data_IF_285543352520
#
_entry.id   IF_285543352520
#
_cell.length_a   1.000
_cell.length_b   1.000
_cell.length_c   1.000
_cell.angle_alpha   90.00
_cell.angle_beta   90.00
_cell.angle_gamma   90.00
#
_symmetry.space_group_name_H-M   'P 1'
#
loop_
_entity.id
_entity.type
_entity.pdbx_description
1 polymer ?
#
# COMPACT_ATOMS: atom_id res chain seq x y z
N UNK A 1 1.18 90.60 -24.73
CA UNK A 1 1.08 90.14 -23.36
C UNK A 1 0.67 88.73 -23.39
N UNK A 2 1.43 87.98 -23.92
CA UNK A 2 1.14 86.76 -24.34
C UNK A 2 1.71 86.05 -22.70
N UNK A 3 0.35 85.28 -22.37
CA UNK A 3 0.57 84.34 -20.99
C UNK A 3 0.87 82.90 -20.89
N UNK A 4 1.93 82.17 -20.65
CA UNK A 4 2.97 81.21 -20.76
C UNK A 4 2.16 80.55 -20.88
N UNK A 5 1.87 79.22 -21.36
CA UNK A 5 0.97 77.71 -21.23
C UNK A 5 1.39 77.24 -20.12
N UNK A 6 0.16 76.56 -19.87
CA UNK A 6 0.41 75.91 -18.18
C UNK A 6 0.46 73.92 -18.41
N UNK A 7 1.40 74.00 -17.35
CA UNK A 7 2.30 72.70 -16.97
C UNK A 7 0.77 71.21 -17.13
N UNK A 8 1.23 70.25 -17.39
CA UNK A 8 -0.16 69.41 -17.10
C UNK A 8 0.12 68.85 -16.03
N UNK A 9 -1.19 68.08 -15.59
CA UNK A 9 -1.07 67.76 -14.04
C UNK A 9 -0.38 66.62 -13.83
N UNK A 10 0.31 66.25 -12.62
CA UNK A 10 0.86 65.17 -12.53
C UNK A 10 -0.35 64.19 -12.21
N UNK A 11 -0.05 62.95 -12.56
CA UNK A 11 -1.18 61.90 -11.80
C UNK A 11 -0.66 61.03 -11.00
N UNK A 12 -1.08 60.98 -9.87
CA UNK A 12 -0.85 60.50 -8.66
C UNK A 12 -1.58 58.84 -8.81
N UNK A 13 -0.06 58.54 -9.01
CA UNK A 13 -0.14 56.58 -8.52
C UNK A 13 -0.68 56.25 -7.49
N UNK A 14 -2.40 56.23 -6.87
CA UNK A 14 -2.70 54.98 -5.73
C UNK A 14 -1.37 53.87 -5.61
N UNK A 15 -0.73 54.18 -4.55
CA UNK A 15 -0.22 52.52 -4.00
C UNK A 15 -1.28 51.74 -3.81
N UNK A 16 -1.15 50.68 -4.19
CA UNK A 16 -1.55 49.41 -4.33
C UNK A 16 -1.58 48.53 -2.70
N UNK A 17 -2.39 48.79 -1.95
CA UNK A 17 -2.14 48.54 -0.93
C UNK A 17 -2.89 46.71 -0.66
N UNK A 18 -1.29 46.22 -0.84
CA UNK A 18 -1.13 44.66 -0.91
C UNK A 18 -1.49 43.95 0.65
N UNK A 19 -2.82 43.21 0.99
CA UNK A 19 -3.00 42.96 2.40
C UNK A 19 -1.74 41.86 2.52
N UNK A 20 -1.26 42.13 3.79
CA UNK A 20 0.06 41.70 4.77
C UNK A 20 -0.12 40.21 4.28
N UNK A 21 0.34 39.45 4.10
CA UNK A 21 0.50 38.22 3.66
C UNK A 21 1.19 37.35 5.05
N UNK A 22 0.34 37.03 5.29
CA UNK A 22 0.66 35.65 7.00
C UNK A 22 1.93 34.69 6.48
N UNK A 23 2.16 34.31 5.87
CA UNK A 23 2.92 33.31 5.21
C UNK A 23 4.38 33.93 4.31
N UNK A 24 4.48 35.10 4.33
CA UNK A 24 6.00 35.47 3.57
C UNK A 24 6.56 35.55 4.89
N UNK A 25 7.89 34.29 4.93
CA UNK A 25 8.76 34.18 5.88
C UNK A 25 9.54 35.51 5.59
N UNK A 26 9.53 36.19 6.78
CA UNK A 26 10.68 37.50 6.81
C UNK A 26 12.06 37.02 5.99
N UNK A 27 12.58 37.56 5.26
CA UNK A 27 14.33 36.67 4.22
C UNK A 27 15.30 36.98 5.72
N UNK A 28 15.20 37.42 6.87
CA UNK A 28 15.88 37.74 8.21
C UNK A 28 15.79 36.76 9.31
N UNK A 29 14.97 36.03 9.53
CA UNK A 29 14.82 34.88 10.65
C UNK A 29 15.79 33.73 10.78
N UNK A 30 16.71 33.42 9.98
CA UNK A 30 17.93 32.50 10.01
C UNK A 30 19.24 32.49 9.95
N UNK A 31 20.11 33.47 10.68
CA UNK A 31 21.44 34.03 10.54
C UNK A 31 22.55 32.95 10.99
N UNK A 32 22.12 31.70 11.36
CA UNK A 32 22.95 31.10 11.81
C UNK A 32 22.26 29.39 12.00
N UNK A 33 22.02 28.82 10.67
CA UNK A 33 21.91 27.14 10.43
C UNK A 33 23.65 26.53 10.39
N UNK A 34 23.78 25.60 11.16
CA UNK A 34 24.54 24.93 11.35
C UNK A 34 25.68 24.37 10.12
N UNK A 35 26.65 24.50 9.22
CA UNK A 35 26.76 24.45 7.81
C UNK A 35 27.34 22.54 7.75
N UNK A 36 27.16 21.97 8.64
CA UNK A 36 27.80 20.57 9.41
C UNK A 36 27.23 19.28 9.14
N UNK A 37 25.90 19.38 8.30
CA UNK A 37 24.60 18.67 8.19
C UNK A 37 24.94 17.75 7.04
N UNK A 38 25.96 18.36 6.10
CA UNK A 38 26.70 18.46 5.20
C UNK A 38 27.63 16.43 4.92
N UNK A 39 28.56 16.88 5.93
CA UNK A 39 29.39 15.87 6.83
C UNK A 39 28.62 14.53 7.40
N UNK A 40 27.60 14.52 8.02
CA UNK A 40 27.16 13.50 8.88
C UNK A 40 26.36 12.43 8.09
N UNK A 41 26.07 12.69 6.85
CA UNK A 41 25.68 12.01 5.15
C UNK A 41 26.38 11.27 4.53
N UNK A 42 27.82 11.68 5.18
CA UNK A 42 29.08 11.69 4.05
C UNK A 42 29.98 10.45 4.55
N UNK A 43 29.72 10.28 5.70
CA UNK A 43 30.54 8.71 6.24
C UNK A 43 29.31 7.48 6.62
N UNK A 44 28.92 7.14 5.54
CA UNK A 44 29.05 5.74 5.57
C UNK A 44 29.04 4.70 4.18
N UNK A 45 30.21 4.90 4.35
CA UNK A 45 31.02 3.62 3.40
C UNK A 45 30.75 2.37 4.23
N UNK A 46 30.02 1.53 3.61
CA UNK A 46 29.76 0.64 4.27
C UNK A 46 30.97 -0.49 3.60
N UNK A 47 32.14 -0.65 4.38
CA UNK A 47 33.21 -1.60 4.26
C UNK A 47 32.18 -3.20 3.85
N UNK A 48 32.64 -3.81 2.90
CA UNK A 48 31.68 -4.55 2.43
C UNK A 48 33.02 -6.08 3.42
N UNK A 49 31.62 -7.02 4.02
CA UNK A 49 32.01 -7.97 4.88
C UNK A 49 31.43 -8.80 3.95
N UNK A 50 32.06 -9.83 3.36
CA UNK A 50 31.34 -11.22 2.98
C UNK A 50 32.12 -12.18 3.76
N UNK A 51 30.84 -12.15 4.94
CA UNK A 51 30.86 -13.74 5.97
C UNK A 51 29.74 -14.59 5.51
N UNK A 52 29.86 -15.53 5.34
CA UNK A 52 28.82 -16.62 5.10
C UNK A 52 27.86 -16.75 6.14
N UNK A 53 26.64 -16.52 6.96
CA UNK A 53 26.28 -17.14 7.99
C UNK A 53 25.70 -17.75 7.33
N UNK A 54 25.74 -18.95 7.74
CA UNK A 54 24.82 -20.03 7.86
C UNK A 54 24.15 -20.07 9.46
N UNK A 55 22.81 -19.80 9.34
CA UNK A 55 22.26 -19.85 10.34
C UNK A 55 21.33 -21.06 10.42
N UNK A 56 21.69 -21.91 11.60
CA UNK A 56 20.94 -23.36 11.67
C UNK A 56 19.58 -22.50 12.59
N UNK A 57 18.93 -22.83 12.39
CA UNK A 57 17.56 -22.30 13.04
C UNK A 57 16.88 -23.11 14.08
N UNK A 58 16.82 -22.98 15.19
CA UNK A 58 16.35 -23.97 16.64
C UNK A 58 15.52 -24.64 16.24
N UNK A 59 15.25 -25.74 16.23
CA UNK A 59 14.02 -26.75 15.74
C UNK A 59 12.98 -27.08 16.81
N UNK A 60 12.56 -25.94 17.75
CA UNK A 60 11.44 -25.91 18.58
C UNK A 60 10.53 -25.30 18.68
N UNK A 61 10.27 -24.28 17.77
CA UNK A 61 8.53 -23.54 17.35
C UNK A 61 7.88 -24.72 16.60
N UNK A 62 7.63 -25.44 16.30
CA UNK A 62 6.85 -26.31 15.67
C UNK A 62 5.61 -26.94 16.18
N UNK A 63 5.75 -26.93 17.38
CA UNK A 63 4.90 -27.49 18.34
C UNK A 63 3.67 -26.58 18.82
N UNK A 64 3.94 -25.39 18.84
CA UNK A 64 2.95 -24.54 19.34
C UNK A 64 2.06 -23.75 18.12
N UNK A 65 2.17 -24.40 17.50
CA UNK A 65 1.26 -24.10 15.95
C UNK A 65 0.55 -25.01 15.27
N UNK A 66 0.95 -26.36 15.93
CA UNK A 66 -0.08 -27.28 15.43
C UNK A 66 -1.15 -27.06 16.43
N UNK A 67 -1.44 -26.82 17.33
CA UNK A 67 -2.15 -26.77 18.53
C UNK A 67 -3.47 -25.97 18.30
N UNK A 68 -2.85 -24.88 17.01
CA UNK A 68 -4.26 -24.00 17.29
C UNK A 68 -5.07 -24.16 15.99
N UNK A 69 -4.93 -25.55 15.05
CA UNK A 69 -5.54 -26.03 14.11
C UNK A 69 -6.39 -27.27 14.33
N UNK A 70 -6.32 -27.96 15.33
CA UNK A 70 -6.75 -29.37 15.38
C UNK A 70 -8.59 -29.39 16.03
N UNK A 71 -9.12 -28.11 16.11
CA UNK A 71 -10.49 -27.86 16.90
C UNK A 71 -11.30 -27.23 15.97
N UNK A 72 -11.23 -27.30 14.19
CA UNK A 72 -12.15 -26.45 13.89
C UNK A 72 -12.78 -27.25 12.49
N UNK A 73 -13.72 -27.84 12.90
CA UNK A 73 -14.62 -28.83 12.22
C UNK A 73 -14.81 -28.06 10.72
N UNK A 74 -15.03 -28.42 9.63
CA UNK A 74 -15.10 -28.22 7.96
C UNK A 74 -16.40 -27.83 8.03
N UNK A 75 -16.97 -26.42 7.55
CA UNK A 75 -18.18 -26.56 7.21
C UNK A 75 -18.79 -27.44 5.97
N UNK A 76 -20.04 -27.99 6.03
CA UNK A 76 -20.72 -29.27 5.32
C UNK A 76 -21.31 -27.81 4.30
N UNK A 77 -21.34 -27.99 2.67
CA UNK A 77 -21.48 -27.05 1.69
C UNK A 77 -22.67 -28.30 1.54
N UNK A 78 -23.79 -27.58 1.50
CA UNK A 78 -25.52 -27.93 1.09
C UNK A 78 -25.56 -27.42 -0.45
N UNK A 79 -25.92 -28.22 -1.21
CA UNK A 79 -25.89 -27.94 -2.65
C UNK A 79 -27.16 -27.38 -2.71
N UNK A 80 -28.09 -26.36 -3.12
CA UNK A 80 -29.49 -26.12 -4.08
C UNK A 80 -29.09 -25.15 -5.56
N UNK A 81 -29.77 -26.36 -6.16
CA UNK A 81 -30.42 -26.26 -7.55
C UNK A 81 -31.89 -25.42 -7.27
N UNK A 82 -31.93 -24.30 -8.32
CA UNK A 82 -32.90 -23.50 -9.32
C UNK A 82 -33.35 -22.87 -8.64
N UNK A 83 -33.51 -21.58 -8.82
CA UNK A 83 -34.52 -20.70 -9.54
C UNK A 83 -34.42 -19.41 -10.35
N UNK A 84 -34.32 -19.62 -11.49
CA UNK A 84 -34.64 -17.86 -12.38
C UNK A 84 -35.31 -17.25 -11.70
N UNK A 85 -35.33 -15.68 -11.37
CA UNK A 85 -36.12 -14.56 -11.63
C UNK A 85 -35.61 -13.27 -11.46
N UNK A 86 -35.87 -12.81 -12.99
CA UNK A 86 -35.34 -12.26 -12.78
C UNK A 86 -36.55 -10.50 -12.35
N UNK A 87 -35.58 -9.80 -10.80
CA UNK A 87 -36.48 -8.94 -9.95
C UNK A 87 -34.67 -8.20 -10.09
N UNK A 88 -35.30 -6.16 -10.33
CA UNK A 88 -34.56 -5.58 -10.23
C UNK A 88 -34.36 -4.90 -9.05
N UNK A 89 -33.49 -6.12 -7.98
CA UNK A 89 -33.61 -6.38 -7.02
C UNK A 89 -32.12 -4.98 -6.48
N UNK A 90 -32.76 -4.10 -5.78
CA UNK A 90 -31.76 -3.72 -5.04
C UNK A 90 -30.54 -4.46 -4.44
N UNK A 91 -29.45 -4.01 -4.82
CA UNK A 91 -28.27 -4.99 -4.39
C UNK A 91 -27.70 -4.96 -3.21
N UNK A 92 -28.98 -5.75 -2.62
CA UNK A 92 -28.46 -6.86 -1.05
C UNK A 92 -27.35 -6.78 -0.97
N UNK A 93 -27.07 -5.67 -0.26
CA UNK A 93 -25.52 -5.96 0.45
C UNK A 93 -24.69 -7.01 0.96
N UNK A 94 -24.39 -8.37 0.15
CA UNK A 94 -24.44 -9.88 0.68
C UNK A 94 -24.11 -10.12 1.53
N UNK A 95 -24.50 -10.10 2.60
CA UNK A 95 -24.06 -10.48 3.97
C UNK A 95 -23.10 -11.32 3.76
N UNK A 96 -21.46 -10.97 3.96
CA UNK A 96 -20.15 -11.78 4.03
C UNK A 96 -19.98 -12.48 5.91
N UNK A 97 -20.60 -13.54 5.76
CA UNK A 97 -20.48 -14.59 7.26
C UNK A 97 -18.71 -14.33 7.43
N UNK A 98 -17.72 -14.08 5.67
CA UNK A 98 -16.58 -13.86 6.15
C UNK A 98 -16.21 -12.43 6.79
N UNK A 99 -16.64 -11.63 7.27
CA UNK A 99 -16.45 -10.66 7.92
C UNK A 99 -17.00 -10.86 9.84
N UNK A 100 -16.60 -11.96 10.14
CA UNK A 100 -16.69 -12.21 11.59
C UNK A 100 -15.54 -12.83 12.50
N UNK A 101 -15.39 -13.78 11.29
CA UNK A 101 -13.84 -14.58 11.63
C UNK A 101 -12.72 -13.79 10.98
N UNK A 102 -12.84 -12.59 9.75
CA UNK A 102 -11.67 -11.46 9.88
C UNK A 102 -11.54 -10.66 11.30
N UNK A 103 -12.76 -10.10 11.88
CA UNK A 103 -12.71 -9.85 13.00
C UNK A 103 -11.97 -10.18 14.08
N UNK A 104 -12.38 -11.81 14.60
CA UNK A 104 -11.78 -12.23 15.60
C UNK A 104 -9.86 -12.39 14.95
N UNK A 105 -9.96 -13.13 13.83
CA UNK A 105 -8.18 -12.80 13.57
C UNK A 105 -7.28 -11.36 14.14
N UNK A 106 -8.03 -10.23 13.56
CA UNK A 106 -7.84 -8.91 13.83
C UNK A 106 -7.71 -9.22 15.68
N UNK A 107 -8.46 -9.28 16.27
CA UNK A 107 -8.32 -9.18 17.83
C UNK A 107 -7.37 -9.83 17.96
N UNK A 108 -7.00 -11.16 17.88
CA UNK A 108 -5.85 -12.08 18.32
C UNK A 108 -4.80 -11.21 17.95
N UNK A 109 -4.13 -10.81 16.65
CA UNK A 109 -3.28 -10.55 16.04
C UNK A 109 -2.92 -9.11 16.53
N UNK A 110 -4.17 -8.55 17.18
CA UNK A 110 -3.79 -7.48 18.24
C UNK A 110 -3.17 -7.34 19.24
N UNK A 111 -3.61 -8.34 19.89
CA UNK A 111 -3.48 -8.93 21.40
C UNK A 111 -1.96 -9.55 21.98
N UNK A 112 -1.80 -10.19 20.37
CA UNK A 112 -0.23 -10.70 20.81
C UNK A 112 1.11 -9.57 20.64
N UNK A 113 1.96 -9.03 21.72
CA UNK A 113 2.97 -7.76 21.63
C UNK A 113 4.31 -8.43 20.68
N UNK A 114 4.19 -9.92 20.12
CA UNK A 114 5.52 -10.71 19.22
C UNK A 114 5.12 -10.51 17.69
N UNK A 115 3.30 -10.10 17.51
CA UNK A 115 2.71 -9.92 16.41
C UNK A 115 2.74 -8.40 15.85
N UNK A 116 2.46 -7.43 16.98
CA UNK A 116 1.71 -6.03 16.72
C UNK A 116 2.31 -5.00 17.25
N UNK A 117 3.83 -4.79 17.22
CA UNK A 117 5.00 -4.23 17.87
C UNK A 117 4.64 -2.70 17.34
N UNK A 118 4.19 -2.05 17.18
CA UNK A 118 4.19 -0.77 16.28
C UNK A 118 5.69 0.39 16.43
N UNK A 119 5.96 0.27 17.27
CA UNK A 119 7.36 0.71 17.76
C UNK A 119 8.92 -0.29 17.75
N UNK A 120 9.24 -1.32 17.46
CA UNK A 120 10.11 -2.67 17.81
C UNK A 120 9.74 -3.37 16.51
N UNK A 121 10.76 -4.12 16.13
CA UNK A 121 10.42 -4.94 15.00
C UNK A 121 10.01 -6.29 15.90
N UNK A 122 9.01 -7.07 15.01
CA UNK A 122 7.89 -7.99 15.73
C UNK A 122 8.40 -9.46 14.53
N UNK A 123 7.37 -10.37 14.85
CA UNK A 123 7.85 -11.30 14.04
C UNK A 123 7.38 -11.61 12.65
N UNK A 124 6.64 -11.07 12.25
CA UNK A 124 6.39 -10.22 10.74
C UNK A 124 7.40 -10.06 10.15
N UNK A 125 8.21 -9.10 10.78
CA UNK A 125 9.61 -8.25 10.49
C UNK A 125 10.64 -9.41 10.22
N UNK A 126 10.71 -10.20 10.88
CA UNK A 126 11.91 -11.72 10.95
C UNK A 126 11.69 -12.17 9.75
N UNK A 127 10.01 -12.71 9.46
CA UNK A 127 9.73 -13.84 8.55
C UNK A 127 9.88 -12.84 7.20
N UNK A 128 9.50 -11.70 7.12
CA UNK A 128 9.91 -10.79 6.11
C UNK A 128 10.80 -10.73 5.04
N UNK A 129 12.11 -10.45 6.55
CA UNK A 129 13.16 -10.12 6.37
C UNK A 129 13.69 -11.19 5.23
N UNK A 130 13.73 -12.27 5.00
CA UNK A 130 14.07 -13.39 3.81
C UNK A 130 13.96 -13.03 2.86
N UNK A 131 12.73 -12.07 2.16
CA UNK A 131 12.17 -11.72 0.79
C UNK A 131 12.81 -10.15 0.62
N UNK A 132 13.99 -9.97 1.62
CA UNK A 132 14.32 -8.30 1.36
C UNK A 132 15.70 -8.60 0.20
N UNK A 133 15.50 -7.41 -0.94
CA UNK A 133 16.45 -7.54 -1.77
C UNK A 133 17.12 -6.10 -1.69
N UNK A 134 18.89 -6.46 -2.22
CA UNK A 134 19.64 -5.57 -2.38
C UNK A 134 19.33 -5.25 -3.69
N UNK A 135 17.87 -4.83 -4.65
CA UNK A 135 17.85 -4.49 -6.07
C UNK A 135 17.74 -3.20 -5.88
N UNK A 136 17.53 -2.37 -4.80
CA UNK A 136 17.55 -0.97 -4.54
C UNK A 136 18.75 -0.58 -3.35
N UNK A 137 20.56 -0.23 -3.97
CA UNK A 137 21.06 0.06 -2.75
C UNK A 137 21.03 1.51 -1.94
N UNK A 138 20.05 2.22 -2.52
CA UNK A 138 19.90 3.64 -1.60
C UNK A 138 18.73 3.42 -0.18
N UNK A 139 18.14 2.12 -0.39
CA UNK A 139 17.74 1.49 0.98
C UNK A 139 18.67 0.57 1.94
N UNK A 140 18.48 1.22 3.04
CA UNK A 140 19.22 -0.09 3.62
C UNK A 140 18.77 -1.30 3.73
N UNK A 141 19.09 -2.55 3.68
CA UNK A 141 18.74 -3.96 3.24
C UNK A 141 18.35 -4.61 4.98
N UNK A 142 19.27 -3.76 5.69
CA UNK A 142 19.55 -4.41 7.07
C UNK A 142 18.94 -3.63 8.47
N UNK A 143 18.56 -2.48 7.97
CA UNK A 143 18.03 -1.48 8.96
C UNK A 143 17.01 -1.14 9.17
N UNK A 144 16.26 -1.10 10.90
CA UNK A 144 14.99 -1.50 11.43
C UNK A 144 13.94 -2.06 10.95
N UNK A 145 13.11 -2.82 10.61
CA UNK A 145 11.74 -2.68 10.15
C UNK A 145 11.30 -1.70 10.30
N UNK A 146 11.45 -0.75 10.53
CA UNK A 146 10.43 0.64 10.22
C UNK A 146 11.19 1.39 9.29
N UNK A 147 11.66 1.01 8.36
CA UNK A 147 12.68 1.58 6.93
C UNK A 147 11.91 0.72 5.95
N UNK A 148 11.74 1.43 4.93
CA UNK A 148 11.61 1.28 3.37
C UNK A 148 12.63 -0.26 3.28
N UNK A 149 12.21 -1.45 2.84
CA UNK A 149 12.66 -2.56 1.97
C UNK A 149 11.79 -2.53 0.88
N UNK A 150 12.72 -3.33 -0.22
CA UNK A 150 12.23 -3.80 -1.89
C UNK A 150 12.19 -5.28 -1.24
N UNK A 151 10.89 -5.66 -1.72
CA UNK A 151 10.93 -7.26 -1.46
C UNK A 151 11.16 -8.13 -2.62
N UNK A 152 11.76 -9.29 -2.62
CA UNK A 152 11.22 -9.79 -3.80
C UNK A 152 9.86 -10.72 -3.47
N UNK A 153 8.80 -9.60 -4.15
CA UNK A 153 7.42 -9.98 -4.42
C UNK A 153 6.91 -11.44 -5.04
N UNK A 154 7.51 -11.76 -5.76
CA UNK A 154 7.74 -13.12 -6.23
C UNK A 154 7.77 -14.69 -5.73
N UNK A 155 8.73 -14.08 -4.82
CA UNK A 155 9.17 -15.56 -3.98
C UNK A 155 8.31 -15.19 -2.51
N UNK A 156 8.22 -13.67 -1.92
CA UNK A 156 6.84 -13.53 -1.16
C UNK A 156 5.69 -14.13 -1.41
N UNK A 157 4.73 -13.66 -2.68
CA UNK A 157 3.61 -14.14 -3.34
C UNK A 157 3.61 -15.40 -3.87
N UNK A 158 4.67 -15.96 -4.17
CA UNK A 158 4.52 -17.58 -4.56
C UNK A 158 6.18 -18.12 -4.11
N UNK A 159 5.32 -18.78 -2.61
CA UNK A 159 6.57 -19.41 -2.12
C UNK A 159 7.29 -20.51 -2.72
N UNK A 160 6.86 -21.42 -3.64
CA UNK A 160 7.14 -22.45 -4.51
C UNK A 160 7.31 -22.45 -5.59
N UNK A 161 8.32 -21.73 -5.59
CA UNK A 161 9.01 -21.51 -7.38
C UNK A 161 9.51 -22.91 -7.69
N UNK A 162 9.93 -23.99 -7.09
CA UNK A 162 10.07 -25.40 -7.64
C UNK A 162 9.24 -26.43 -7.60
N UNK A 163 7.87 -26.04 -7.07
CA UNK A 163 6.98 -26.93 -7.35
C UNK A 163 6.61 -26.44 -8.93
N UNK A 164 7.52 -27.49 -9.74
CA UNK A 164 7.25 -27.62 -11.11
C UNK A 164 5.26 -28.04 -10.70
N UNK A 165 4.41 -27.20 -11.78
CA UNK A 165 3.05 -27.50 -12.28
C UNK A 165 3.03 -28.82 -12.24
N UNK A 166 3.23 -29.83 -11.96
CA UNK A 166 2.75 -31.16 -12.70
C UNK A 166 1.45 -31.46 -12.35
N UNK A 167 0.93 -30.16 -13.25
CA UNK A 167 -0.75 -30.50 -13.26
C UNK A 167 -0.88 -32.23 -14.45
N UNK A 168 0.17 -33.43 -14.25
CA UNK A 168 -0.03 -34.18 -15.04
C UNK A 168 -1.47 -34.60 -14.39
N UNK A 169 -2.49 -34.97 -15.10
CA UNK A 169 -3.44 -35.47 -15.26
C UNK A 169 -4.08 -36.84 -15.12
N UNK A 170 -3.06 -37.43 -13.32
CA UNK A 170 -3.45 -38.96 -13.35
C UNK A 170 -4.46 -38.84 -12.32
N UNK A 171 -5.55 -38.96 -12.63
CA UNK A 171 -7.45 -38.98 -12.72
C UNK A 171 -7.58 -39.82 -11.09
N UNK A 172 -6.62 -40.11 -10.49
CA UNK A 172 -6.67 -41.02 -8.74
C UNK A 172 -5.17 -40.89 -8.13
N UNK A 173 -5.50 -40.04 -7.55
CA UNK A 173 -4.30 -39.63 -6.64
C UNK A 173 -5.60 -39.33 -5.21
N UNK A 174 -5.50 -40.22 -4.57
CA UNK A 174 -5.56 -39.76 -2.60
C UNK A 174 -5.41 -38.33 -2.23
N UNK A 175 -6.33 -37.41 -1.93
CA UNK A 175 -5.68 -36.50 -1.15
C UNK A 175 -5.05 -36.48 -0.08
N UNK A 176 -3.85 -36.19 0.09
CA UNK A 176 -3.28 -36.82 1.08
C UNK A 176 -3.19 -34.65 2.13
N UNK A 177 -4.19 -35.04 2.92
CA UNK A 177 -4.00 -33.84 3.60
C UNK A 177 -2.78 -32.71 4.59
N UNK A 178 -2.01 -34.11 4.45
CA UNK A 178 -1.10 -33.89 5.01
C UNK A 178 0.27 -33.17 4.69
N UNK A 179 0.11 -33.02 3.32
CA UNK A 179 1.62 -32.14 2.51
C UNK A 179 1.05 -30.91 2.42
N UNK A 180 -0.10 -30.32 3.46
CA UNK A 180 -0.42 -28.67 3.27
C UNK A 180 0.77 -28.03 4.43
N UNK A 181 1.70 -28.48 4.54
CA UNK A 181 2.14 -27.97 5.32
C UNK A 181 3.16 -26.71 5.77
N UNK A 182 4.20 -26.14 4.84
CA UNK A 182 4.55 -25.57 4.96
C UNK A 182 4.19 -24.42 4.00
N UNK A 183 3.60 -24.19 2.88
CA UNK A 183 3.65 -23.60 2.11
C UNK A 183 2.70 -22.21 2.77
N UNK A 184 1.68 -22.74 3.66
CA UNK A 184 0.73 -21.82 4.38
C UNK A 184 1.24 -20.86 5.24
N UNK A 185 2.24 -20.68 5.82
CA UNK A 185 2.69 -20.42 6.95
C UNK A 185 3.65 -18.70 6.08
N UNK A 186 3.74 -18.34 4.94
CA UNK A 186 4.53 -17.44 4.33
C UNK A 186 2.95 -16.58 4.15
N UNK A 187 1.90 -17.29 3.55
CA UNK A 187 0.71 -16.44 3.03
C UNK A 187 0.09 -15.70 4.32
N UNK A 188 0.28 -15.99 5.66
CA UNK A 188 0.06 -15.15 6.97
C UNK A 188 0.97 -14.21 6.92
N UNK A 189 2.00 -14.20 6.80
CA UNK A 189 3.23 -13.46 6.75
C UNK A 189 2.98 -12.13 5.59
N UNK A 190 2.68 -10.97 6.78
CA UNK A 190 2.17 -9.73 6.19
C UNK A 190 3.48 -8.54 6.12
N UNK A 191 4.18 -8.04 5.11
CA UNK A 191 4.84 -6.72 5.45
C UNK A 191 4.58 -6.03 5.92
N UNK A 192 5.28 -4.55 6.51
CA UNK A 192 5.06 -3.50 6.88
C UNK A 192 4.91 -2.64 5.96
N UNK A 193 3.64 -1.33 5.98
CA UNK A 193 3.15 -0.51 5.15
C UNK A 193 4.47 -0.35 4.04
N UNK A 194 5.54 0.43 4.64
CA UNK A 194 6.69 0.82 4.31
C UNK A 194 7.39 0.02 3.46
N UNK A 195 7.20 -1.33 3.12
CA UNK A 195 8.32 -2.01 2.36
C UNK A 195 7.20 -2.52 1.36
N UNK A 196 5.88 -2.83 1.52
CA UNK A 196 4.68 -2.55 0.87
C UNK A 196 5.02 -1.38 -0.83
N UNK A 197 4.77 -0.28 0.32
CA UNK A 197 5.08 1.08 -0.63
C UNK A 197 6.38 0.62 -1.43
N UNK A 198 7.33 0.76 -0.79
CA UNK A 198 8.82 0.49 -1.68
C UNK A 198 8.78 -0.11 -2.26
N UNK A 199 8.40 -1.41 -2.43
CA UNK A 199 8.42 -2.49 -3.30
C UNK A 199 7.41 -1.75 -4.65
N UNK A 200 6.17 -1.21 -4.38
CA UNK A 200 5.21 -1.31 -5.00
C UNK A 200 5.44 0.23 -6.18
N UNK A 201 6.63 1.02 -5.30
CA UNK A 201 6.33 2.10 -6.30
C UNK A 201 7.93 1.62 -7.20
N UNK A 202 8.83 1.16 -6.46
CA UNK A 202 10.38 0.39 -7.41
C UNK A 202 10.02 -0.31 -8.39
N UNK A 203 8.45 -0.99 -8.44
CA UNK A 203 8.25 -2.54 -9.39
C UNK A 203 7.27 -1.08 -10.50
N UNK A 204 6.98 -0.20 -9.95
CA UNK A 204 6.08 0.94 -11.27
C UNK A 204 7.50 0.98 -12.49
N UNK A 205 8.41 1.68 -10.99
CA UNK A 205 10.06 2.16 -12.01
C UNK A 205 10.76 2.59 -10.57
N UNK A 206 11.97 2.04 -11.15
CA UNK A 206 12.79 2.59 -10.18
C UNK A 206 13.04 4.17 -10.07
N UNK A 207 12.84 4.98 -11.29
CA UNK A 207 12.45 6.67 -10.70
C UNK A 207 11.44 6.61 -10.21
N UNK A 208 10.41 6.10 -9.46
CA UNK A 208 9.13 6.75 -9.51
C UNK A 208 9.24 6.64 -7.65
N UNK A 209 10.21 5.43 -7.24
CA UNK A 209 10.91 5.30 -5.86
C UNK A 209 12.11 6.53 -5.49
N UNK A 210 12.74 6.59 -6.54
CA UNK A 210 14.20 7.86 -6.35
C UNK A 210 12.85 9.27 -5.87
N UNK A 211 12.24 9.05 -6.49
CA UNK A 211 11.28 11.03 -6.49
C UNK A 211 10.60 10.69 -5.18
N UNK A 212 10.02 9.53 -4.73
CA UNK A 212 9.03 9.57 -3.42
C UNK A 212 10.24 9.68 -2.47
N UNK A 213 11.39 9.34 -2.41
CA UNK A 213 12.61 9.65 -1.23
C UNK A 213 12.97 10.73 -1.57
N UNK A 214 13.01 11.58 -2.87
CA UNK A 214 13.78 12.99 -3.04
C UNK A 214 12.99 13.66 -1.67
N UNK A 215 13.45 14.35 -0.81
CA UNK A 215 13.41 15.47 0.52
C UNK A 215 13.03 16.44 -0.34
N UNK A 216 13.61 16.79 -1.38
CA UNK A 216 13.19 18.04 -2.24
C UNK A 216 12.10 17.90 -2.82
N UNK A 217 11.53 17.09 -3.10
CA UNK A 217 10.15 16.94 -3.67
C UNK A 217 8.67 17.09 -2.60
N UNK A 218 8.43 18.65 -2.50
CA UNK A 218 7.64 18.71 -1.52
C UNK A 218 5.97 17.91 -1.52
N UNK A 219 5.65 17.98 -3.13
CA UNK A 219 4.38 16.65 -3.02
C UNK A 219 4.78 15.52 -4.03
N UNK A 220 4.17 14.63 -3.43
CA UNK A 220 4.39 13.25 -4.71
C UNK A 220 3.28 12.63 -4.59
N UNK A 221 2.63 12.02 -5.66
CA UNK A 221 1.24 11.49 -5.73
C UNK A 221 1.89 10.20 -6.73
N UNK A 222 2.22 8.77 -6.02
CA UNK A 222 1.72 7.68 -7.07
C UNK A 222 0.08 7.40 -7.50
N UNK A 223 -0.62 7.27 -8.79
CA UNK A 223 -1.88 6.65 -8.51
C UNK A 223 -1.96 5.56 -9.35
N UNK A 224 -2.85 4.57 -9.27
CA UNK A 224 -3.57 3.77 -9.86
C UNK A 224 -5.04 4.12 -10.76
N UNK A 225 -5.37 4.13 -11.50
CA UNK A 225 -6.95 4.67 -11.83
C UNK A 225 -7.50 3.62 -12.76
N UNK A 226 -8.68 3.18 -12.36
CA UNK A 226 -9.86 2.09 -13.39
C UNK A 226 -10.60 2.91 -13.50
N UNK A 227 -10.83 2.41 -15.12
CA UNK A 227 -11.89 3.82 -15.73
C UNK A 227 -13.20 2.86 -15.53
N UNK A 228 -13.46 1.73 -15.31
CA UNK A 228 -14.77 1.33 -15.46
C UNK A 228 -14.80 0.45 -13.84
N UNK A 229 -15.88 0.96 -13.21
CA UNK A 229 -16.08 1.01 -11.75
C UNK A 229 -16.74 -0.49 -11.13
N UNK A 230 -16.49 -1.55 -12.27
CA UNK A 230 -18.05 -2.69 -11.74
C UNK A 230 -16.69 -3.58 -10.90
N UNK A 231 -15.30 -3.49 -10.32
CA UNK A 231 -15.01 -4.64 -9.75
C UNK A 231 -13.47 -4.35 -9.47
N UNK A 232 -12.76 -3.41 -10.01
CA UNK A 232 -11.41 -3.30 -9.84
C UNK A 232 -11.26 -1.55 -8.85
N UNK A 233 -10.16 -1.91 -8.20
CA UNK A 233 -10.18 -0.50 -6.69
C UNK A 233 -9.57 -0.03 -8.06
N UNK A 234 -9.35 1.09 -7.46
CA UNK A 234 -8.14 2.30 -7.45
C UNK A 234 -7.01 2.48 -6.08
N UNK A 235 -5.86 3.26 -6.65
CA UNK A 235 -5.05 2.85 -5.45
C UNK A 235 -4.25 4.37 -5.48
N UNK A 236 -3.78 4.79 -3.90
CA UNK A 236 -2.95 6.10 -3.97
C UNK A 236 -2.26 5.67 -2.89
N UNK A 237 -0.57 6.09 -3.37
CA UNK A 237 0.07 6.79 -2.39
C UNK A 237 0.75 8.01 -2.38
N UNK A 238 0.16 9.16 -1.52
CA UNK A 238 0.23 10.27 -1.58
C UNK A 238 1.46 11.02 -0.20
N UNK A 239 2.69 11.48 -1.09
CA UNK A 239 3.66 12.06 0.32
C UNK A 239 3.75 13.63 0.49
N UNK A 240 3.48 14.44 1.42
CA UNK A 240 3.36 15.82 1.72
C UNK A 240 4.35 16.11 2.42
N UNK A 241 5.42 16.35 2.18
CA UNK A 241 6.52 16.47 3.27
C UNK A 241 6.67 15.02 3.82
N UNK A 242 6.59 14.77 5.00
CA UNK A 242 7.09 13.79 6.27
C UNK A 242 5.64 13.03 5.89
N UNK A 243 4.44 13.68 5.75
CA UNK A 243 3.21 12.96 6.33
C UNK A 243 2.87 11.79 4.29
N UNK A 244 2.31 10.78 4.80
CA UNK A 244 1.84 10.02 3.51
C UNK A 244 0.68 9.41 4.11
N UNK A 245 -0.36 9.58 2.82
CA UNK A 245 -1.61 8.82 2.86
C UNK A 245 -1.19 7.65 1.52
N UNK A 246 -2.21 6.73 1.91
CA UNK A 246 -2.06 5.22 1.01
C UNK A 246 -3.39 4.59 1.22
N UNK A 247 -4.10 4.19 0.19
CA UNK A 247 -5.05 3.36 0.39
C UNK A 247 -5.96 2.82 -1.12
N UNK A 248 -6.75 2.42 -0.83
CA UNK A 248 -7.20 1.49 -1.95
C UNK A 248 -8.85 1.90 -1.82
N UNK A 249 -9.37 2.35 -3.20
CA UNK A 249 -10.89 2.94 -2.68
C UNK A 249 -11.47 2.24 -4.32
N UNK A 250 -12.56 3.12 -4.40
CA UNK A 250 -13.46 3.12 -5.62
C UNK A 250 -13.94 4.71 -5.76
N UNK A 251 -13.61 4.88 -6.85
CA UNK A 251 -14.05 6.83 -7.30
C UNK A 251 -15.32 6.31 -8.05
N UNK A 252 -16.53 7.09 -7.36
CA UNK A 252 -17.71 7.96 -7.48
C UNK A 252 -17.71 8.98 -8.10
N UNK A 253 -16.63 9.33 -8.91
CA UNK A 253 -16.60 10.82 -9.12
C UNK A 253 -16.36 11.99 -8.42
N UNK A 254 -17.72 12.47 -7.77
CA UNK A 254 -17.61 13.15 -6.06
C UNK A 254 -17.04 12.89 -5.01
N UNK A 255 -17.00 11.21 -4.65
CA UNK A 255 -16.42 11.02 -3.56
C UNK A 255 -15.83 9.96 -4.09
N UNK A 256 -14.44 9.52 -2.86
CA UNK A 256 -13.78 8.03 -2.83
C UNK A 256 -14.25 7.63 -1.56
N UNK A 257 -14.66 5.91 -1.98
CA UNK A 257 -15.34 5.08 -1.25
C UNK A 257 -14.25 3.81 -1.00
N UNK A 258 -13.24 4.36 0.31
CA UNK A 258 -12.17 3.18 0.66
C UNK A 258 -12.69 2.42 1.15
N UNK A 259 -11.42 1.28 0.47
CA UNK A 259 -11.39 -0.31 1.64
C UNK A 259 -10.63 -0.01 2.53
N UNK A 260 -9.38 0.11 2.35
CA UNK A 260 -8.03 1.01 3.38
C UNK A 260 -8.00 2.41 3.34
N UNK A 261 -7.64 3.33 4.05
CA UNK A 261 -7.09 4.34 4.13
C UNK A 261 -6.36 4.60 5.55
N UNK A 262 -4.64 4.34 5.10
CA UNK A 262 -3.88 4.49 6.20
C UNK A 262 -3.04 5.94 5.91
N UNK A 263 -3.03 6.55 6.91
CA UNK A 263 -1.86 7.26 7.15
C UNK A 263 -0.69 7.10 7.90
N UNK A 264 0.52 8.36 7.43
CA UNK A 264 1.78 7.52 8.02
C UNK A 264 2.82 8.61 7.87
N UNK A 265 3.64 8.99 8.78
CA UNK A 265 4.81 9.80 8.95
C UNK A 265 6.03 9.38 8.20
N UNK A 266 7.28 10.14 7.84
CA UNK A 266 8.33 9.73 7.83
C UNK A 266 9.00 10.69 8.64
N UNK A 267 9.97 9.56 9.39
CA UNK A 267 10.82 10.96 9.72
C UNK A 267 12.09 11.44 8.81
N UNK A 268 12.89 12.45 9.73
CA UNK A 268 14.13 13.03 9.04
C UNK A 268 15.16 11.88 8.65
N UNK A 269 15.26 10.75 9.90
CA UNK A 269 15.96 9.23 9.81
C UNK A 269 15.50 8.35 8.96
N UNK A 270 14.41 8.58 8.34
CA UNK A 270 13.55 7.51 7.48
C UNK A 270 13.30 6.50 7.98
N UNK A 271 12.15 6.73 9.43
CA UNK A 271 11.76 6.02 10.09
C UNK A 271 10.09 6.02 9.44
N UNK A 272 9.34 5.29 9.25
CA UNK A 272 8.04 4.98 9.21
C UNK A 272 7.45 4.71 10.39
N UNK A 273 6.34 5.67 10.21
CA UNK A 273 4.91 5.00 11.11
C UNK A 273 3.92 5.36 11.37
N UNK A 274 3.06 4.59 10.72
CA UNK A 274 1.78 4.70 10.76
C UNK A 274 0.95 5.11 12.29
N UNK A 275 0.20 6.44 11.73
CA UNK A 275 -0.41 7.37 12.69
C UNK A 275 -1.93 7.24 12.54
N UNK A 276 -2.57 6.36 11.64
CA UNK A 276 -4.07 6.31 11.46
C UNK A 276 -4.29 5.04 10.31
N UNK A 277 -5.55 3.98 10.67
CA UNK A 277 -6.17 3.43 9.98
C UNK A 277 -7.54 3.45 9.86
N UNK A 278 -8.14 3.91 8.81
CA UNK A 278 -9.61 4.02 8.72
C UNK A 278 -9.89 2.21 7.63
N UNK A 279 -10.59 2.00 7.91
CA UNK A 279 -11.77 0.39 6.64
C UNK A 279 -13.17 1.31 6.75
N UNK A 280 -13.44 1.47 5.36
CA UNK A 280 -15.00 1.69 4.91
C UNK A 280 -15.21 3.17 5.40
N UNK A 281 -14.46 3.93 4.69
CA UNK A 281 -14.89 5.21 4.88
C UNK A 281 -15.41 6.34 3.81
N UNK A 282 -15.14 7.16 3.65
CA UNK A 282 -15.18 8.25 2.35
C UNK A 282 -14.64 9.34 2.64
N UNK A 283 -14.07 10.19 1.42
CA UNK A 283 -13.13 11.36 1.28
C UNK A 283 -13.92 11.70 0.13
N UNK A 284 -14.13 13.31 0.28
CA UNK A 284 -15.45 13.85 -0.97
C UNK A 284 -14.66 14.39 -1.83
N UNK A 285 -14.99 14.74 -3.16
CA UNK A 285 -14.02 15.05 -4.23
C UNK A 285 -14.57 16.22 -4.56
N UNK A 286 -13.83 17.40 -4.56
CA UNK A 286 -14.16 18.61 -5.07
C UNK A 286 -13.82 18.75 -5.97
N UNK A 287 -13.81 20.38 -7.04
CA UNK A 287 -13.49 21.06 -8.45
C UNK A 287 -12.19 21.00 -8.25
N UNK A 288 -11.54 20.98 -6.94
CA UNK A 288 -10.06 21.14 -6.53
C UNK A 288 -9.39 19.88 -6.57
N UNK A 289 -9.88 18.53 -6.46
CA UNK A 289 -9.77 17.18 -6.59
C UNK A 289 -9.66 16.67 -5.03
N UNK A 290 -9.61 15.70 -4.86
CA UNK A 290 -9.45 14.47 -3.43
C UNK A 290 -9.40 15.83 -2.11
N UNK A 291 -10.71 15.80 -1.23
CA UNK A 291 -10.06 16.60 0.22
C UNK A 291 -9.32 15.79 0.99
N UNK A 292 -7.99 15.01 0.87
CA UNK A 292 -7.37 14.00 1.24
C UNK A 292 -7.40 13.99 3.15
N UNK A 293 -7.23 15.22 3.34
CA UNK A 293 -7.29 15.07 5.18
C UNK A 293 -9.09 15.30 5.86
N UNK A 294 -10.21 15.17 4.52
CA UNK A 294 -11.58 14.95 5.12
C UNK A 294 -11.68 13.92 5.06
N UNK A 295 -11.45 12.78 5.35
CA UNK A 295 -11.44 11.40 5.97
C UNK A 295 -12.89 10.95 6.72
N UNK A 296 -14.08 10.74 6.28
CA UNK A 296 -15.31 10.09 7.12
C UNK A 296 -15.22 8.77 7.38
N UNK A 297 -15.74 7.95 8.56
CA UNK A 297 -15.55 7.05 8.84
C UNK A 297 -17.15 6.82 8.27
N UNK A 298 -17.50 5.65 7.51
CA UNK A 298 -19.03 5.02 7.55
C UNK A 298 -18.98 4.82 8.59
N UNK A 299 -20.01 5.86 9.59
CA UNK A 299 -20.25 5.59 10.73
C UNK A 299 -21.90 4.53 10.31
N UNK A 300 -21.90 3.04 11.26
CA UNK A 300 -22.86 1.84 10.72
C UNK A 300 -22.46 0.98 10.19
N UNK A 301 -22.00 0.10 10.18
CA UNK A 301 -22.48 -1.55 9.58
C UNK A 301 -22.80 -1.97 10.98
N UNK A 302 -24.20 -2.28 10.97
CA UNK A 302 -25.17 -2.53 12.14
C UNK A 302 -24.51 -3.67 12.91
N UNK A 303 -23.25 -4.04 12.83
CA UNK A 303 -22.17 -4.97 13.92
C UNK A 303 -21.51 -4.35 14.94
N UNK A 304 -21.18 -3.04 14.22
CA UNK A 304 -20.41 -2.03 15.67
C UNK A 304 -21.33 -1.50 16.92
N UNK A 305 -22.10 -2.63 17.23
CA UNK A 305 -23.29 -2.19 18.49
C UNK A 305 -22.68 -2.55 19.83
N UNK A 306 -21.69 -3.17 19.57
CA UNK A 306 -21.08 -3.84 21.11
C UNK A 306 -20.12 -4.12 21.15
N UNK A 307 -18.51 -3.63 20.28
CA UNK A 307 -17.46 -3.84 20.24
C UNK A 307 -16.92 -2.59 20.59
N UNK A 308 -16.47 -2.02 21.13
CA UNK A 308 -14.93 -0.78 21.54
C UNK A 308 -14.56 -0.50 19.98
N UNK A 309 -15.38 0.29 19.77
CA UNK A 309 -14.72 1.10 18.29
C UNK A 309 -13.39 1.10 18.33
N UNK A 310 -12.33 0.15 17.79
CA UNK A 310 -11.08 0.41 17.29
C UNK A 310 -10.65 2.17 16.82
N UNK A 311 -10.05 2.77 17.87
CA UNK A 311 -9.86 4.03 17.55
C UNK A 311 -8.79 4.01 16.07
N UNK A 312 -8.62 4.70 15.20
CA UNK A 312 -8.02 4.90 13.90
C UNK A 312 -7.11 4.87 14.36
N UNK A 313 -6.66 5.82 15.06
CA UNK A 313 -5.36 6.15 15.60
C UNK A 313 -4.32 5.25 16.57
N UNK A 314 -5.50 4.20 17.03
CA UNK A 314 -3.96 2.82 17.99
C UNK A 314 -2.97 2.91 17.37
N UNK A 315 -1.79 2.51 17.86
CA UNK A 315 -0.55 2.71 16.94
C UNK A 315 -0.83 1.05 16.33
N UNK A 316 -1.41 0.19 17.16
CA UNK A 316 -1.78 -1.40 16.69
C UNK A 316 -2.31 -1.66 15.56
N UNK A 317 -3.98 -0.45 15.68
CA UNK A 317 -4.74 -0.85 14.19
C UNK A 317 -4.48 -0.34 13.50
N UNK A 318 -3.26 0.74 13.56
CA UNK A 318 -2.79 1.59 12.63
C UNK A 318 -1.93 0.72 11.93
N UNK A 319 -0.92 -0.25 12.99
CA UNK A 319 -0.24 -0.82 12.07
C UNK A 319 -0.43 -2.06 11.37
N UNK A 320 -1.60 -2.70 12.15
CA UNK A 320 -2.52 -3.97 11.48
C UNK A 320 -2.96 -3.44 10.05
N UNK A 321 -3.83 -2.38 10.13
CA UNK A 321 -4.66 -1.84 8.88
C UNK A 321 -3.05 -1.23 7.86
N UNK A 322 -2.05 -0.96 8.09
CA UNK A 322 -0.91 -0.76 7.03
C UNK A 322 -0.53 -2.18 6.50
N UNK A 323 0.15 -3.28 7.31
CA UNK A 323 0.05 -4.54 7.02
C UNK A 323 -1.14 -4.96 5.95
N UNK A 324 -2.34 -4.83 6.30
CA UNK A 324 -3.43 -5.51 5.45
C UNK A 324 -3.70 -4.48 4.02
N UNK A 325 -3.38 -3.60 3.73
CA UNK A 325 -2.79 -2.77 3.11
C UNK A 325 -1.92 -3.17 2.09
N UNK A 326 -0.26 -2.89 3.00
CA UNK A 326 0.54 -3.74 2.23
C UNK A 326 0.40 -5.36 1.26
N UNK A 327 -0.01 -6.06 1.90
CA UNK A 327 -0.28 -7.24 1.34
C UNK A 327 -1.07 -7.13 0.07
N UNK A 328 -1.98 -6.32 0.21
CA UNK A 328 -3.24 -6.10 -0.67
C UNK A 328 -2.30 -5.89 -1.86
N UNK A 329 -1.83 -4.55 -1.60
CA UNK A 329 -1.30 -3.58 -2.92
C UNK A 329 0.22 -5.15 -3.31
N UNK A 330 0.74 -6.13 -2.79
CA UNK A 330 1.60 -6.41 -3.33
C UNK A 330 0.71 -8.08 -4.19
N UNK A 331 -0.28 -8.62 -3.31
CA UNK A 331 -0.36 -10.15 -3.91
C UNK A 331 -1.57 -9.28 -5.03
N UNK A 332 -2.04 -8.06 -5.38
CA UNK A 332 -2.78 -7.50 -6.60
C UNK A 332 -1.89 -6.91 -7.37
N UNK A 333 -0.87 -6.94 -7.08
CA UNK A 333 0.21 -6.44 -8.17
C UNK A 333 -0.24 -5.04 -8.42
N UNK A 334 -0.30 -3.69 -7.91
CA UNK A 334 -1.11 -2.66 -8.35
C UNK A 334 -0.36 -2.37 -8.97
N UNK A 335 1.05 -1.96 -9.59
CA UNK A 335 2.23 -1.33 -10.25
C UNK A 335 1.76 -2.57 -11.43
N UNK A 336 1.08 -3.09 -12.20
CA UNK A 336 0.83 -3.99 -13.43
C UNK A 336 -0.60 -3.58 -13.83
N UNK A 337 -0.96 -3.45 -14.97
CA UNK A 337 -2.00 -3.48 -15.32
C UNK A 337 -2.70 -4.40 -16.34
N UNK A 338 -3.84 -4.36 -16.79
CA UNK A 338 -4.93 -4.75 -17.84
C UNK A 338 -5.22 -3.86 -18.83
N UNK A 339 -4.90 -4.51 -20.04
CA UNK A 339 -5.35 -2.89 -20.90
C UNK A 339 -6.57 -3.03 -21.01
N UNK A 340 -7.62 -4.14 -20.78
CA UNK A 340 -8.85 -4.10 -21.29
C UNK A 340 -9.87 -3.62 -20.10
N UNK A 341 -8.84 -3.38 -19.13
CA UNK A 341 -9.77 -2.91 -18.06
C UNK A 341 -9.43 -0.91 -18.10
N UNK A 342 -8.97 -0.69 -18.81
CA UNK A 342 -8.85 0.78 -18.86
C UNK A 342 -8.07 0.97 -17.65
N UNK A 343 -7.21 0.29 -17.08
CA UNK A 343 -6.16 0.57 -16.10
C UNK A 343 -5.10 1.58 -16.32
N UNK A 344 -4.80 2.49 -15.57
CA UNK A 344 -3.43 3.19 -16.03
C UNK A 344 -2.62 3.47 -14.70
N UNK A 345 -1.15 3.06 -14.47
CA UNK A 345 -0.64 4.10 -13.27
C UNK A 345 0.63 5.17 -13.66
N UNK A 346 0.22 6.28 -12.84
CA UNK A 346 1.05 7.12 -13.21
C UNK A 346 1.55 7.88 -12.01
N UNK A 347 2.63 8.75 -11.83
CA UNK A 347 2.65 9.17 -10.61
C UNK A 347 3.12 10.69 -11.24
N UNK A 348 2.63 11.77 -10.24
CA UNK A 348 3.34 13.36 -10.39
C UNK A 348 3.96 13.25 -8.81
N UNK A 349 5.58 14.17 -9.84
CA UNK A 349 6.16 15.11 -8.54
C UNK A 349 6.26 16.44 -8.91
N UNK A 350 5.75 17.12 -7.79
CA UNK A 350 5.65 18.45 -7.85
C UNK A 350 5.18 18.88 -9.08
N UNK A 351 3.86 18.42 -9.66
CA UNK A 351 2.87 18.85 -10.37
C UNK A 351 3.68 18.26 -12.12
N UNK A 352 4.86 17.68 -11.90
CA UNK A 352 5.27 17.14 -13.01
C UNK A 352 4.36 15.32 -13.09
N UNK A 353 3.50 15.20 -13.73
CA UNK A 353 3.00 13.81 -14.56
C UNK A 353 4.01 13.14 -15.20
N UNK A 354 4.34 11.75 -14.97
CA UNK A 354 5.29 10.56 -15.53
C UNK A 354 4.26 9.19 -15.41
N UNK A 355 3.95 8.63 -16.66
CA UNK A 355 3.49 7.22 -16.42
C UNK A 355 4.44 6.22 -16.25
N UNK A 356 3.86 5.36 -15.50
CA UNK A 356 4.00 3.73 -15.33
C UNK A 356 4.71 3.33 -16.14
N UNK A 357 6.06 2.52 -16.29
CA UNK A 357 6.33 1.25 -16.79
C UNK A 357 5.02 0.26 -16.82
N UNK A 358 4.20 -0.01 -18.13
CA UNK A 358 3.20 -0.57 -18.22
C UNK A 358 3.69 -2.14 -18.65
N UNK A 359 3.16 -2.97 -18.04
CA UNK A 359 3.45 -4.40 -18.70
C UNK A 359 1.98 -4.60 -18.92
N UNK A 360 1.84 -5.08 -20.11
CA UNK A 360 0.37 -6.02 -20.33
C UNK A 360 0.46 -7.34 -19.58
N UNK A 361 -0.30 -7.46 -19.03
CA UNK A 361 -0.61 -9.27 -18.31
C UNK A 361 -1.24 -9.60 -19.82
N UNK A 362 -0.64 -10.06 -20.72
CA UNK A 362 -0.88 -10.99 -21.67
C UNK A 362 -1.97 -11.66 -20.94
N UNK A 363 -3.20 -12.01 -21.21
CA UNK A 363 -3.99 -13.04 -20.72
C UNK A 363 -3.10 -14.60 -20.32
N UNK A 364 -2.92 -14.52 -18.92
CA UNK A 364 -2.66 -15.49 -18.87
C UNK A 364 -3.45 -17.25 -18.78
N UNK A 365 -4.67 -16.99 -18.93
CA UNK A 365 -5.93 -17.59 -19.19
C UNK A 365 -5.94 -17.77 -20.65
N UNK A 366 -5.62 -17.71 -21.51
CA UNK A 366 -5.68 -17.80 -22.96
C UNK A 366 -4.80 -18.24 -24.32
N UNK A 367 -3.48 -18.66 -23.38
CA UNK A 367 -2.32 -19.15 -24.39
C UNK A 367 -2.07 -20.90 -24.18
N UNK A 368 -3.33 -21.30 -23.03
CA UNK A 368 -3.16 -22.89 -22.98
C UNK A 368 -4.01 -23.44 -23.87
N UNK A 369 -5.25 -22.91 -24.49
CA UNK A 369 -6.26 -23.36 -24.64
C UNK A 369 -6.09 -24.02 -26.66
N UNK A 370 -4.90 -22.95 -27.28
CA UNK A 370 -5.34 -22.86 -28.77
C UNK A 370 -3.98 -24.04 -29.13
N UNK A 371 -3.77 -24.82 -28.53
CA UNK A 371 -2.25 -26.11 -29.45
C UNK A 371 -2.85 -27.20 -29.41
N UNK A 372 -3.49 -27.85 -30.09
CA UNK A 372 -3.93 -28.41 -30.67
C UNK A 372 -5.18 -28.67 -31.79
N UNK A 373 -4.93 -27.71 -32.87
CA UNK A 373 -5.23 -27.61 -34.13
C UNK A 373 -4.58 -28.57 -35.28
N UNK A 374 -4.95 -29.77 -35.31
CA UNK A 374 -4.45 -30.86 -36.10
C UNK A 374 -4.71 -30.71 -37.65
N UNK A 375 -3.38 -30.86 -38.20
CA UNK A 375 -3.04 -30.87 -39.51
C UNK A 375 -3.26 -32.55 -39.82
N UNK A 376 -4.41 -32.73 -40.16
CA UNK A 376 -4.71 -33.78 -40.79
C UNK A 376 -4.28 -33.70 -42.36
N UNK A 377 -3.81 -35.23 -42.49
CA UNK A 377 -3.27 -35.04 -44.31
C UNK A 377 -4.61 -36.03 -45.17
#
# INVERSE_FOLDING_TARGET
>A
METPPGSPPKTVRLASHKPPNIWDPDDDEFPNWPQTFRTTLGTFKSKQSQTAFKRSLPRSHHDILITLNEDAEPPTFDDPHTQDKDDLGEEAYDSEPTNHAHTLSIIEELRDPSWSTPTSPDLHDRLISQFFTFKYADLPADYPARHMHVLDWRAYTNPNPNAKSTSTSSNTSEFDPSSRSDSCIVAYVRPRLCDGIATLLFETSRKCLDEFLDPRISVFEWRRRVAQADRNSSAVVRRVGGRVIAGVYRNHGFKYLWKFYIRSRISLTGKWTETFAGARGTTPVSSAGPQWDDYEPLSQTPLSRNDDEHDGSDAKYALYGGRQLAHHLLFGQFWDYIKDYGMMVEWEADGKVTRGKMRSRSNRYRDDEDGEEGDAD
#
